data_IF_148808945100
#
_entry.id   IF_148808945100
#
_cell.length_a   1.000
_cell.length_b   1.000
_cell.length_c   1.000
_cell.angle_alpha   90.00
_cell.angle_beta   90.00
_cell.angle_gamma   90.00
#
_symmetry.space_group_name_H-M   'P 1'
#
loop_
_entity.id
_entity.type
_entity.pdbx_description
1 polymer ?
#
# COMPACT_ATOMS: atom_id res chain seq x y z
N UNK A 1 -18.66 20.77 10.31
CA UNK A 1 -18.59 22.23 9.65
C UNK A 1 -18.07 22.29 9.13
N UNK A 2 -16.70 22.24 9.12
CA UNK A 2 -15.75 22.23 8.19
C UNK A 2 -15.76 21.81 6.75
N UNK A 3 -15.52 20.53 6.94
CA UNK A 3 -16.19 19.57 5.65
C UNK A 3 -17.55 19.83 4.80
N UNK A 4 -18.31 20.58 5.40
CA UNK A 4 -19.64 20.88 4.57
C UNK A 4 -19.29 21.51 3.36
N UNK A 5 -18.82 22.68 3.52
CA UNK A 5 -18.17 23.40 2.37
C UNK A 5 -17.77 22.91 1.16
N UNK A 6 -17.17 21.81 1.25
CA UNK A 6 -16.70 20.95 0.26
C UNK A 6 -17.79 20.36 -0.94
N UNK A 7 -19.01 20.25 -0.58
CA UNK A 7 -20.66 19.69 -0.55
C UNK A 7 -21.22 21.20 -1.34
N UNK A 8 -20.75 22.64 -1.02
CA UNK A 8 -21.85 23.83 -1.30
C UNK A 8 -21.55 24.06 -2.68
N UNK A 9 -20.62 23.57 -3.39
CA UNK A 9 -20.24 23.63 -4.66
C UNK A 9 -21.28 23.39 -5.89
N UNK A 10 -21.02 23.98 -7.41
CA UNK A 10 -21.53 23.58 -8.42
C UNK A 10 -21.73 22.10 -8.55
N UNK A 11 -20.86 21.57 -8.62
CA UNK A 11 -20.89 20.50 -8.65
C UNK A 11 -19.34 19.87 -7.77
N UNK A 12 -19.97 18.80 -7.46
CA UNK A 12 -19.37 17.83 -6.32
C UNK A 12 -18.65 16.18 -7.40
N UNK A 13 -17.11 16.26 -7.25
CA UNK A 13 -16.82 15.22 -8.09
C UNK A 13 -15.81 14.73 -6.96
N UNK A 14 -16.47 13.07 -6.68
CA UNK A 14 -15.78 12.05 -5.92
C UNK A 14 -14.96 11.13 -6.64
N UNK A 15 -13.79 11.06 -6.06
CA UNK A 15 -12.57 10.16 -6.59
C UNK A 15 -12.80 8.92 -6.16
N UNK A 16 -13.86 8.15 -6.03
CA UNK A 16 -14.56 6.18 -5.51
C UNK A 16 -16.08 7.03 -5.45
N UNK A 17 -16.51 5.30 -5.71
CA UNK A 17 -17.71 4.72 -4.79
C UNK A 17 -17.52 5.54 -3.37
N UNK A 18 -16.74 5.00 -2.49
CA UNK A 18 -16.74 4.99 -1.17
C UNK A 18 -16.60 6.50 -1.24
N UNK A 19 -15.79 7.25 -1.47
CA UNK A 19 -15.92 8.61 -1.19
C UNK A 19 -17.34 9.45 -1.64
N UNK A 20 -18.27 9.15 -2.75
CA UNK A 20 -19.23 9.04 -3.33
C UNK A 20 -20.49 8.87 -1.76
N UNK A 21 -20.56 7.62 -1.45
CA UNK A 21 -21.35 7.01 -0.35
C UNK A 21 -21.20 7.62 0.87
N UNK A 22 -19.84 7.79 1.21
CA UNK A 22 -19.67 8.86 2.24
C UNK A 22 -20.17 9.98 2.55
N UNK A 23 -20.17 10.41 1.74
CA UNK A 23 -20.41 12.46 1.98
C UNK A 23 -22.32 12.43 1.22
N UNK A 24 -22.80 11.09 0.21
CA UNK A 24 -24.25 11.07 0.58
C UNK A 24 -24.57 10.70 2.17
N UNK A 25 -24.16 9.62 2.64
CA UNK A 25 -24.61 9.70 4.12
C UNK A 25 -24.44 10.74 5.09
N UNK A 26 -23.42 11.57 5.12
CA UNK A 26 -23.18 11.91 6.19
C UNK A 26 -23.98 13.87 5.44
N UNK A 27 -23.81 14.07 4.38
CA UNK A 27 -24.56 15.53 3.98
C UNK A 27 -25.78 15.59 3.18
N UNK A 28 -26.23 14.42 2.78
CA UNK A 28 -27.43 14.27 1.82
C UNK A 28 -28.72 15.06 1.87
N UNK A 29 -28.59 15.69 3.58
CA UNK A 29 -29.83 16.55 4.11
C UNK A 29 -29.85 17.93 3.87
N UNK A 30 -28.86 18.24 3.18
CA UNK A 30 -28.43 19.72 2.87
C UNK A 30 -28.35 20.06 1.52
N UNK A 31 -28.42 18.78 0.80
CA UNK A 31 -27.94 19.10 -0.73
C UNK A 31 -29.12 18.31 -1.52
N UNK A 32 -29.56 19.21 -2.82
CA UNK A 32 -29.95 18.16 -3.74
C UNK A 32 -29.00 17.12 -4.74
N UNK A 33 -27.91 16.51 -4.07
CA UNK A 33 -26.60 15.67 -4.84
C UNK A 33 -27.17 15.22 -5.50
N UNK A 34 -28.51 14.57 -6.18
CA UNK A 34 -28.51 14.03 -7.16
C UNK A 34 -27.94 14.93 -8.86
N UNK A 35 -27.88 15.97 -8.57
CA UNK A 35 -27.98 17.17 -10.39
C UNK A 35 -26.22 17.28 -9.78
N UNK A 36 -25.78 17.32 -8.58
CA UNK A 36 -24.43 18.00 -8.36
C UNK A 36 -23.46 16.91 -8.20
N UNK A 37 -23.24 15.57 -8.33
CA UNK A 37 -22.82 14.79 -7.87
C UNK A 37 -22.13 14.19 -9.25
N UNK A 38 -20.67 14.02 -9.16
CA UNK A 38 -20.02 12.90 -10.15
C UNK A 38 -19.50 11.82 -9.20
N UNK A 39 -19.20 10.87 -9.90
CA UNK A 39 -17.71 9.93 -9.43
C UNK A 39 -16.86 9.96 -10.61
N UNK A 40 -16.20 10.15 -10.38
CA UNK A 40 -15.06 10.38 -11.28
C UNK A 40 -13.43 9.59 -10.80
N UNK A 41 -13.29 8.45 -10.95
CA UNK A 41 -12.11 7.94 -10.40
C UNK A 41 -10.74 8.50 -10.94
N UNK A 42 -10.03 8.67 -9.87
CA UNK A 42 -8.52 8.91 -9.60
C UNK A 42 -7.90 7.72 -10.87
N UNK A 43 -7.51 8.52 -11.85
CA UNK A 43 -6.23 8.07 -12.54
C UNK A 43 -5.03 8.03 -12.26
N UNK A 44 -4.08 7.04 -13.03
CA UNK A 44 -2.83 6.91 -12.47
C UNK A 44 -2.07 7.11 -13.75
N UNK A 45 -0.95 7.78 -13.91
CA UNK A 45 0.12 8.00 -15.20
C UNK A 45 1.03 6.81 -15.30
N UNK A 46 0.18 5.71 -16.07
CA UNK A 46 0.45 4.28 -16.36
C UNK A 46 2.39 4.05 -16.94
N UNK A 47 2.21 5.54 -17.93
CA UNK A 47 3.33 5.63 -18.92
C UNK A 47 4.74 6.22 -17.56
N UNK A 48 4.56 6.89 -16.57
CA UNK A 48 5.32 7.43 -15.40
C UNK A 48 5.45 5.98 -14.63
N UNK A 49 4.45 4.98 -14.22
CA UNK A 49 4.50 3.59 -12.93
C UNK A 49 4.57 2.66 -14.31
N UNK A 50 5.81 2.95 -15.42
CA UNK A 50 6.21 1.21 -16.39
C UNK A 50 7.09 0.47 -15.85
N UNK A 51 6.55 -0.48 -15.68
CA UNK A 51 8.02 -1.50 -15.06
C UNK A 51 9.30 -1.75 -16.40
N UNK A 52 9.43 -1.31 -17.31
CA UNK A 52 10.23 -1.22 -18.48
C UNK A 52 11.04 -0.10 -18.00
N UNK A 53 11.23 0.84 -17.63
CA UNK A 53 11.36 2.25 -17.70
C UNK A 53 12.60 2.88 -16.56
N UNK A 54 12.95 1.37 -15.75
CA UNK A 54 13.75 1.06 -14.69
C UNK A 54 15.21 0.48 -15.13
N UNK A 55 16.34 1.15 -14.99
CA UNK A 55 17.48 0.64 -15.35
C UNK A 55 18.12 -0.53 -14.37
N UNK A 56 18.84 -1.28 -14.65
CA UNK A 56 19.79 -2.31 -13.27
C UNK A 56 20.40 -1.47 -12.50
N UNK A 57 21.24 -0.83 -13.04
CA UNK A 57 22.00 -0.12 -12.47
C UNK A 57 21.54 1.00 -11.29
N UNK A 58 20.40 0.94 -11.56
CA UNK A 58 19.70 2.31 -10.32
C UNK A 58 18.82 1.39 -9.30
N UNK A 59 18.66 0.13 -10.06
CA UNK A 59 18.03 -0.85 -9.01
C UNK A 59 18.76 -1.26 -8.10
N UNK A 60 20.00 -1.48 -8.61
CA UNK A 60 21.15 -1.92 -7.78
C UNK A 60 22.00 -0.64 -6.43
N UNK A 61 21.57 0.42 -6.75
CA UNK A 61 22.25 1.52 -6.12
C UNK A 61 20.83 1.80 -5.12
N UNK A 62 19.99 1.63 -5.35
CA UNK A 62 18.73 2.08 -4.56
C UNK A 62 18.65 0.60 -3.64
N UNK A 63 18.41 -0.59 -3.70
CA UNK A 63 19.24 -1.50 -2.92
C UNK A 63 20.20 -1.27 -2.03
N UNK A 64 21.02 -1.00 -2.51
CA UNK A 64 22.31 -0.67 -1.45
C UNK A 64 21.44 0.12 -0.54
N UNK A 65 21.28 1.76 -1.43
CA UNK A 65 21.26 2.81 -0.35
C UNK A 65 20.30 2.13 0.76
N UNK A 66 19.26 1.13 0.96
CA UNK A 66 18.48 0.35 1.61
C UNK A 66 19.00 -0.51 2.18
N UNK A 67 20.22 -0.87 2.23
CA UNK A 67 21.42 -1.76 2.88
C UNK A 67 20.35 -3.55 2.45
N UNK A 68 19.54 -3.28 1.82
CA UNK A 68 19.33 -4.89 1.30
C UNK A 68 19.84 -5.27 0.06
N UNK A 69 19.52 -7.07 -0.34
CA UNK A 69 20.14 -7.52 -1.10
C UNK A 69 19.06 -8.33 -2.26
N UNK A 70 19.20 -8.92 -3.03
CA UNK A 70 18.23 -9.82 -3.87
C UNK A 70 18.57 -11.45 -3.92
N UNK A 71 19.02 -11.20 -2.44
CA UNK A 71 18.70 -12.90 -2.01
C UNK A 71 17.50 -13.16 -1.87
N UNK A 72 16.88 -12.47 -1.06
CA UNK A 72 15.67 -12.88 -0.46
C UNK A 72 14.29 -12.06 -1.00
N UNK A 73 13.18 -12.31 -1.02
CA UNK A 73 12.43 -11.89 -0.98
C UNK A 73 12.06 -9.95 -0.22
N UNK A 74 11.60 -8.80 -1.09
CA UNK A 74 11.29 -7.40 -0.82
C UNK A 74 9.85 -7.05 -0.44
N UNK A 75 9.50 -6.83 0.63
CA UNK A 75 7.94 -6.42 1.00
C UNK A 75 8.40 -5.05 0.77
N UNK A 76 7.44 -4.25 0.39
CA UNK A 76 7.47 -2.78 0.56
C UNK A 76 6.32 -2.37 1.14
N UNK A 77 6.08 -1.41 1.87
CA UNK A 77 5.08 -0.66 2.60
C UNK A 77 5.36 1.41 2.40
N UNK A 78 4.80 1.21 1.24
CA UNK A 78 4.60 2.85 1.40
C UNK A 78 3.56 3.89 1.73
N UNK A 79 4.50 4.68 2.10
CA UNK A 79 3.42 5.63 3.01
C UNK A 79 3.73 6.34 4.33
N UNK A 80 2.96 7.62 4.06
CA UNK A 80 3.13 8.36 5.27
C UNK A 80 3.62 7.80 6.76
N UNK A 81 4.39 7.87 7.56
CA UNK A 81 4.47 7.46 9.13
C UNK A 81 3.31 7.66 10.25
N UNK A 82 2.19 7.59 9.84
CA UNK A 82 0.91 8.33 10.83
C UNK A 82 0.50 6.34 11.29
N UNK A 83 -0.21 6.54 12.63
CA UNK A 83 -1.02 5.09 13.05
C UNK A 83 -1.99 4.86 12.03
N UNK A 84 -3.17 5.40 11.79
CA UNK A 84 -3.89 4.87 10.60
C UNK A 84 -3.49 4.44 8.86
N UNK A 85 -2.29 4.33 8.82
CA UNK A 85 -1.47 3.91 7.70
C UNK A 85 -1.01 1.87 7.78
N UNK A 86 -0.94 2.03 9.41
CA UNK A 86 -1.22 0.32 10.03
C UNK A 86 0.56 0.10 10.10
N UNK A 87 1.53 0.91 9.90
CA UNK A 87 2.94 0.77 10.24
C UNK A 87 3.33 -0.77 11.45
N UNK A 88 2.05 -0.15 12.53
CA UNK A 88 2.13 -1.52 13.84
C UNK A 88 1.86 -2.81 13.36
N UNK A 89 0.36 -2.40 12.48
CA UNK A 89 -0.06 -4.35 11.67
C UNK A 89 0.89 -4.77 11.05
N UNK A 90 1.36 -3.64 10.08
CA UNK A 90 2.51 -4.78 9.55
C UNK A 90 3.86 -5.00 10.14
N UNK A 91 4.15 -4.48 11.14
CA UNK A 91 5.13 -4.82 12.24
C UNK A 91 4.82 -6.37 12.71
N UNK A 92 4.10 -6.09 13.57
CA UNK A 92 3.25 -7.33 13.84
C UNK A 92 2.66 -8.38 13.09
N UNK A 93 2.20 -8.36 12.20
CA UNK A 93 2.17 -8.98 10.85
C UNK A 93 3.61 -9.59 10.49
N UNK A 94 4.47 -9.09 9.81
CA UNK A 94 5.82 -10.13 9.66
C UNK A 94 7.01 -10.56 11.12
N UNK A 95 6.51 -10.22 12.66
CA UNK A 95 6.71 -11.15 13.39
C UNK A 95 6.26 -12.70 13.39
N UNK A 96 4.83 -12.57 12.73
CA UNK A 96 3.75 -14.06 12.65
C UNK A 96 4.63 -14.44 11.59
N UNK A 97 5.23 -13.83 10.09
CA UNK A 97 5.33 -14.78 9.56
C UNK A 97 6.89 -15.04 9.52
N UNK A 98 7.58 -14.51 10.25
CA UNK A 98 9.18 -15.48 10.73
C UNK A 98 8.76 -16.36 11.96
N UNK A 99 7.75 -16.25 12.65
CA UNK A 99 7.47 -17.46 13.07
C UNK A 99 7.38 -18.72 12.05
N UNK A 100 6.76 -18.49 11.32
CA UNK A 100 5.86 -19.34 10.32
C UNK A 100 7.22 -19.64 9.12
N UNK A 101 8.19 -18.81 8.64
CA UNK A 101 8.96 -19.18 7.76
C UNK A 101 10.43 -19.22 7.88
N UNK A 102 10.60 -18.51 9.29
CA UNK A 102 12.15 -18.46 9.69
C UNK A 102 12.34 -17.15 9.74
N UNK A 103 13.22 -16.28 10.76
CA UNK A 103 14.16 -15.51 10.58
C UNK A 103 14.85 -15.30 9.24
N UNK A 104 14.82 -13.65 8.86
CA UNK A 104 15.28 -13.77 7.78
C UNK A 104 15.04 -14.18 6.50
N UNK A 105 13.57 -14.64 6.21
CA UNK A 105 13.48 -15.47 5.29
C UNK A 105 13.06 -13.84 4.23
N UNK A 106 12.90 -12.77 4.29
CA UNK A 106 12.54 -11.65 3.96
C UNK A 106 13.14 -10.64 3.88
N UNK A 107 13.21 -9.30 3.08
CA UNK A 107 13.76 -7.95 3.89
C UNK A 107 12.05 -7.63 3.87
N UNK A 108 11.95 -6.56 4.69
CA UNK A 108 11.18 -5.06 4.32
C UNK A 108 11.20 -3.86 4.44
N UNK A 109 10.61 -3.23 3.66
CA UNK A 109 11.12 -1.90 3.93
C UNK A 109 9.75 -1.05 3.86
N UNK A 110 9.88 -0.25 5.24
CA UNK A 110 8.35 0.77 5.39
C UNK A 110 9.28 2.40 4.76
N UNK A 111 8.58 2.61 3.55
CA UNK A 111 8.96 3.78 2.79
C UNK A 111 7.98 5.09 2.88
N UNK A 112 8.42 6.22 3.78
CA UNK A 112 7.90 7.13 4.02
C UNK A 112 8.46 8.18 5.00
N UNK A 113 8.21 9.24 4.89
CA UNK A 113 8.02 10.32 5.93
C UNK A 113 8.04 10.61 6.79
N UNK A 114 7.68 10.59 7.81
CA UNK A 114 6.90 11.32 9.31
C UNK A 114 6.76 12.59 9.28
N UNK A 115 6.42 13.60 8.80
CA UNK A 115 6.64 14.63 8.46
C UNK A 115 6.59 15.62 9.84
N UNK A 116 7.72 15.42 10.65
CA UNK A 116 8.02 15.58 11.73
C UNK A 116 7.47 15.08 12.83
N UNK A 117 6.57 14.01 13.15
CA UNK A 117 6.11 13.68 13.81
C UNK A 117 6.69 12.15 13.98
N UNK A 118 7.92 12.31 15.05
CA UNK A 118 8.90 11.81 15.77
C UNK A 118 8.23 10.52 16.58
N UNK A 119 7.25 11.14 17.24
CA UNK A 119 6.42 10.06 18.37
C UNK A 119 6.24 8.58 18.01
N UNK A 120 5.82 8.96 17.07
CA UNK A 120 4.91 7.55 16.47
C UNK A 120 6.03 6.74 15.69
N UNK A 121 6.96 7.47 14.80
CA UNK A 121 8.18 6.65 14.58
C UNK A 121 8.97 5.97 15.16
N UNK A 122 9.49 6.59 16.51
CA UNK A 122 9.74 6.24 17.28
C UNK A 122 9.28 5.03 18.25
N UNK A 123 7.80 5.27 18.32
CA UNK A 123 6.98 3.82 18.72
C UNK A 123 6.94 2.73 17.59
N UNK A 124 7.07 2.62 16.66
CA UNK A 124 6.91 1.48 15.51
C UNK A 124 8.49 0.94 15.47
N UNK A 125 9.78 1.84 15.77
CA UNK A 125 10.80 1.46 15.81
C UNK A 125 11.19 0.67 16.91
N UNK A 126 10.65 1.37 18.24
CA UNK A 126 10.95 0.31 19.22
C UNK A 126 9.88 -1.50 19.14
N UNK A 127 8.70 -1.12 18.33
CA UNK A 127 8.20 -2.33 17.99
C UNK A 127 8.64 -3.67 17.14
N UNK A 128 10.02 -2.92 16.21
CA UNK A 128 10.18 -3.68 15.75
C UNK A 128 11.46 -4.11 16.20
N UNK A 129 12.32 -2.88 17.07
CA UNK A 129 13.49 -4.13 18.33
C UNK A 129 12.87 -5.39 18.58
N UNK A 130 11.60 -4.70 19.72
CA UNK A 130 11.21 -5.70 20.56
C UNK A 130 10.36 -7.23 19.73
N UNK A 131 10.50 -7.52 18.59
CA UNK A 131 10.17 -8.40 17.52
C UNK A 131 11.81 -9.00 17.20
N UNK A 132 12.68 -8.28 17.27
CA UNK A 132 14.11 -8.68 16.69
C UNK A 132 14.02 -8.29 14.88
N UNK A 133 13.15 -7.62 14.50
CA UNK A 133 12.76 -7.12 12.99
C UNK A 133 14.14 -6.26 11.94
N UNK A 134 15.14 -5.63 12.70
CA UNK A 134 15.61 -4.62 12.73
C UNK A 134 16.83 -4.69 11.46
N UNK A 135 17.29 -6.12 11.70
CA UNK A 135 18.10 -6.90 10.50
C UNK A 135 17.24 -6.89 9.41
N UNK A 136 16.33 -7.22 9.27
CA UNK A 136 15.36 -6.92 7.67
C UNK A 136 14.43 -6.42 7.66
N UNK A 137 14.20 -5.26 8.56
CA UNK A 137 13.36 -3.81 8.53
C UNK A 137 14.12 -2.44 8.16
N UNK A 138 13.71 -2.13 7.37
CA UNK A 138 14.42 -1.21 7.10
C UNK A 138 13.70 0.46 7.01
N UNK A 139 13.92 0.93 7.76
CA UNK A 139 13.01 2.57 7.60
C UNK A 139 13.61 3.40 6.78
N UNK A 140 13.06 3.84 5.61
CA UNK A 140 13.36 5.21 4.56
C UNK A 140 12.76 6.00 4.36
N UNK A 141 12.69 7.15 4.64
CA UNK A 141 12.34 8.41 4.34
C UNK A 141 11.40 8.92 3.31
N UNK A 142 12.27 8.75 2.39
CA UNK A 142 11.47 9.42 0.92
C UNK A 142 11.87 8.80 -0.01
N UNK A 143 11.72 8.43 -1.12
CA UNK A 143 11.53 7.72 -2.33
C UNK A 143 11.43 8.97 -3.61
N UNK A 144 11.98 9.91 -4.29
CA UNK A 144 11.34 10.22 -5.23
C UNK A 144 10.93 9.38 -6.64
N UNK A 145 11.71 8.99 -6.66
CA UNK A 145 11.23 7.76 -7.98
C UNK A 145 10.19 6.50 -7.40
N UNK A 146 9.00 6.66 -7.28
CA UNK A 146 8.64 5.61 -6.78
C UNK A 146 8.48 4.58 -7.77
N UNK A 147 8.62 4.48 -9.38
CA UNK A 147 8.29 3.52 -9.83
C UNK A 147 9.71 2.45 -9.43
N UNK A 148 10.87 3.29 -9.18
CA UNK A 148 12.24 2.32 -8.91
C UNK A 148 11.68 1.53 -7.82
N UNK A 149 10.98 2.50 -6.47
CA UNK A 149 10.84 1.66 -5.45
C UNK A 149 9.68 0.64 -5.43
N UNK A 150 9.01 0.87 -6.20
CA UNK A 150 8.00 -0.36 -7.12
C UNK A 150 8.57 -1.30 -7.88
N UNK A 151 9.55 -1.10 -8.31
CA UNK A 151 10.16 -2.27 -9.29
C UNK A 151 11.28 -3.26 -8.40
N UNK A 152 11.49 -2.90 -7.74
CA UNK A 152 12.82 -3.30 -6.83
C UNK A 152 12.09 -4.24 -5.36
N UNK A 153 10.82 -4.03 -5.32
CA UNK A 153 9.88 -5.09 -4.81
C UNK A 153 9.45 -6.17 -5.12
N UNK A 154 9.00 -7.25 -4.17
CA UNK A 154 8.64 -8.54 -4.96
C UNK A 154 6.61 -8.36 -4.18
N UNK A 155 6.62 -7.99 -3.13
CA UNK A 155 5.60 -7.20 -3.08
C UNK A 155 5.13 -6.08 -1.98
N UNK A 156 4.13 -5.40 -2.37
CA UNK A 156 3.75 -4.72 -1.77
C UNK A 156 2.71 -4.45 -0.82
N UNK A 157 2.86 -3.60 0.47
CA UNK A 157 1.43 -4.07 1.52
C UNK A 157 1.25 -2.65 1.65
N UNK A 158 -0.65 -2.10 2.12
CA UNK A 158 -1.13 -1.26 2.50
C UNK A 158 -1.81 -1.68 3.24
N UNK A 159 -1.66 -1.12 4.45
CA UNK A 159 -2.52 -1.79 5.76
C UNK A 159 -3.12 -0.82 6.39
N UNK A 160 -3.69 0.34 5.84
CA UNK A 160 -4.45 0.91 6.30
C UNK A 160 -5.64 0.76 7.47
N UNK A 161 -5.54 1.54 8.78
CA UNK A 161 -6.53 0.78 9.28
C UNK A 161 -7.67 1.76 9.54
N UNK A 162 -7.92 2.80 9.08
CA UNK A 162 -8.84 3.27 8.69
C UNK A 162 -9.01 3.49 6.56
N UNK A 163 -10.33 3.73 6.39
CA UNK A 163 -10.60 4.14 5.01
C UNK A 163 -9.62 4.62 4.15
N UNK A 164 -9.15 4.33 2.97
CA UNK A 164 -8.42 5.45 2.18
C UNK A 164 -9.57 6.18 0.96
N UNK A 165 -8.94 7.20 0.57
CA UNK A 165 -10.19 7.44 -0.58
C UNK A 165 -10.36 7.09 -1.97
N UNK A 166 -8.99 6.47 -2.34
CA UNK A 166 -8.94 6.13 -3.60
C UNK A 166 -8.31 4.33 -3.08
N UNK A 167 -6.69 4.36 -2.57
CA UNK A 167 -5.92 3.22 -2.12
C UNK A 167 -4.73 3.91 -3.80
N UNK A 168 -4.31 4.87 -3.95
CA UNK A 168 -3.08 5.12 -4.64
C UNK A 168 -2.33 4.08 -4.59
N UNK A 169 -1.64 3.70 -3.51
CA UNK A 169 -0.67 2.43 -3.23
C UNK A 169 -1.27 1.41 -4.33
N UNK A 170 -2.08 1.11 -4.03
CA UNK A 170 -2.70 -0.31 -4.78
C UNK A 170 -2.22 0.00 -6.71
N UNK A 171 -2.67 1.43 -7.00
CA UNK A 171 -3.12 1.14 -8.56
C UNK A 171 -1.88 1.39 -8.73
N UNK A 172 -0.57 2.04 -8.54
CA UNK A 172 0.58 2.07 -8.46
C UNK A 172 1.09 0.79 -8.54
N UNK A 173 1.13 -0.04 -7.07
CA UNK A 173 1.75 -1.38 -7.41
C UNK A 173 1.30 -2.20 -8.59
N UNK A 174 0.29 -2.28 -9.01
CA UNK A 174 -0.52 -2.71 -10.19
C UNK A 174 -0.39 -2.27 -11.77
N UNK A 175 0.20 -1.21 -11.38
CA UNK A 175 0.70 -0.60 -12.67
C UNK A 175 2.01 -0.60 -12.83
N UNK A 176 2.82 -1.00 -11.96
CA UNK A 176 4.53 -1.64 -12.13
C UNK A 176 4.60 -3.07 -12.01
N UNK A 177 2.95 -4.08 -12.18
CA UNK A 177 3.07 -5.02 -12.22
C UNK A 177 3.37 -6.35 -10.57
N UNK A 178 3.31 -5.30 -9.57
CA UNK A 178 3.27 -5.87 -8.49
C UNK A 178 2.40 -6.35 -7.61
N UNK A 179 2.24 -7.09 -6.85
CA UNK A 179 1.52 -7.89 -6.29
C UNK A 179 1.31 -7.15 -4.83
N UNK A 180 -0.16 -6.62 -4.74
CA UNK A 180 -0.56 -5.84 -3.60
C UNK A 180 -1.54 -6.30 -2.38
N UNK A 181 -0.83 -6.42 -1.03
CA UNK A 181 -2.02 -6.84 0.00
C UNK A 181 -2.32 -5.45 0.65
N UNK A 182 -3.77 -5.36 0.75
CA UNK A 182 -4.33 -4.29 0.90
C UNK A 182 -5.72 -4.54 1.94
N UNK A 183 -5.55 -3.56 2.82
CA UNK A 183 -6.91 -3.79 3.57
C UNK A 183 -8.00 -3.37 2.84
N UNK A 184 -9.15 -4.68 3.30
CA UNK A 184 -10.62 -4.57 3.08
C UNK A 184 -11.27 -3.46 3.52
N UNK A 185 -10.87 -2.09 3.06
CA UNK A 185 -11.76 -1.13 3.31
C UNK A 185 -11.38 0.21 2.40
N UNK A 186 -12.74 1.05 2.39
CA UNK A 186 -12.45 2.35 1.67
C UNK A 186 -12.64 1.66 0.16
N UNK A 187 -11.34 2.72 -0.49
CA UNK A 187 -11.13 2.54 -1.82
C UNK A 187 -10.16 1.53 -2.32
N UNK A 188 -9.62 0.85 -1.88
CA UNK A 188 -8.89 -0.57 -1.67
C UNK A 188 -9.66 -1.40 -2.29
N UNK A 189 -10.92 -1.56 -2.24
CA UNK A 189 -12.24 -2.60 -2.43
C UNK A 189 -12.70 -2.05 -4.24
N UNK A 190 -12.08 -0.95 -4.16
CA UNK A 190 -12.57 -0.73 -5.98
C UNK A 190 -11.07 -0.60 -6.64
N UNK A 191 -10.46 -0.93 -6.05
CA UNK A 191 -8.91 -0.61 -6.88
C UNK A 191 -8.46 -2.23 -6.84
N UNK A 192 -8.89 -2.94 -6.62
CA UNK A 192 -8.37 -4.44 -6.24
C UNK A 192 -9.62 -5.45 -6.19
N UNK A 193 -9.36 -6.47 -7.11
CA UNK A 193 -9.90 -7.67 -7.42
C UNK A 193 -9.63 -8.46 -6.60
N UNK A 194 -9.78 -9.07 -5.50
CA UNK A 194 -9.68 -10.15 -4.47
C UNK A 194 -8.96 -11.55 -5.16
N UNK A 195 -7.63 -12.03 -5.29
CA UNK A 195 -7.53 -13.15 -5.69
C UNK A 195 -6.49 -12.76 -7.09
N UNK A 196 -7.17 -11.86 -7.41
CA UNK A 196 -7.03 -11.83 -9.29
C UNK A 196 -6.33 -10.87 -9.35
N UNK A 197 -6.03 -9.54 -8.84
CA UNK A 197 -5.16 -8.30 -8.92
C UNK A 197 -4.87 -7.72 -7.78
N UNK A 198 -4.65 -8.26 -6.62
CA UNK A 198 -4.37 -8.59 -5.31
C UNK A 198 -4.94 -8.89 -4.37
N UNK A 199 -4.47 -8.84 -3.07
CA UNK A 199 -5.31 -9.73 -2.09
C UNK A 199 -5.74 -8.86 -1.21
N UNK A 200 -6.51 -9.08 -0.60
CA UNK A 200 -7.18 -7.88 0.54
C UNK A 200 -7.34 -9.07 1.67
N UNK A 201 -7.18 -8.39 2.90
CA UNK A 201 -7.03 -8.82 4.59
C UNK A 201 -7.97 -8.09 5.19
N UNK A 202 -8.37 -8.69 6.38
CA UNK A 202 -9.25 -7.85 7.26
C UNK A 202 -8.27 -7.00 8.01
N UNK A 203 -8.91 -5.74 7.86
CA UNK A 203 -8.40 -4.18 8.46
C UNK A 203 -8.11 -4.00 9.95
N UNK A 204 -6.73 -3.99 9.99
CA UNK A 204 -6.26 -4.01 11.67
C UNK A 204 -6.15 -5.28 12.34
N UNK A 205 -5.86 -6.26 11.33
CA UNK A 205 -5.56 -7.46 11.62
C UNK A 205 -4.25 -7.73 10.76
N UNK A 206 -3.34 -8.34 12.26
CA UNK A 206 -2.04 -8.39 12.01
C UNK A 206 -1.74 -10.43 11.21
N UNK A 207 -2.55 -10.95 11.84
CA UNK A 207 -3.14 -12.38 11.73
C UNK A 207 -3.45 -12.68 10.10
N UNK A 208 -4.74 -11.69 10.25
CA UNK A 208 -5.06 -11.92 8.90
C UNK A 208 -4.11 -11.57 7.34
N UNK A 209 -3.10 -10.40 7.85
CA UNK A 209 -1.80 -9.90 7.07
C UNK A 209 -1.30 -10.86 6.86
N UNK A 210 -0.20 -11.39 8.03
CA UNK A 210 0.42 -12.56 7.96
C UNK A 210 0.13 -13.78 6.90
N UNK A 211 -1.05 -14.39 6.77
CA UNK A 211 -1.34 -15.20 6.53
C UNK A 211 -1.45 -14.91 5.02
N UNK A 212 -1.58 -13.83 4.57
CA UNK A 212 -1.63 -13.61 3.11
C UNK A 212 -0.49 -13.37 2.39
N UNK A 213 0.95 -12.48 3.46
CA UNK A 213 1.90 -12.61 3.17
C UNK A 213 2.71 -13.85 2.57
N UNK A 214 2.40 -14.78 3.76
CA UNK A 214 3.33 -16.13 3.67
C UNK A 214 2.39 -16.63 2.12
N UNK A 215 1.44 -16.66 1.89
CA UNK A 215 0.56 -17.07 0.56
C UNK A 215 1.42 -16.83 -0.57
N UNK A 216 1.71 -15.60 -0.84
CA UNK A 216 2.30 -14.66 -1.71
C UNK A 216 4.02 -15.20 -1.97
N UNK A 217 4.66 -15.18 -0.76
CA UNK A 217 6.25 -15.50 -0.74
C UNK A 217 6.76 -16.72 -1.12
N UNK A 218 5.20 -17.45 -0.95
CA UNK A 218 5.27 -19.19 -1.46
C UNK A 218 4.73 -19.10 -2.62
N UNK A 219 3.90 -18.20 -3.08
CA UNK A 219 3.93 -18.33 -4.87
C UNK A 219 4.99 -18.55 -5.90
N UNK A 220 4.78 -19.56 -7.03
CA UNK A 220 5.94 -19.64 -8.34
C UNK A 220 6.10 -18.05 -8.88
N UNK A 221 7.22 -18.14 -9.04
CA UNK A 221 7.75 -16.73 -10.34
C UNK A 221 6.39 -16.81 -11.06
N UNK A 222 6.05 -17.98 -11.75
CA UNK A 222 5.16 -17.82 -13.04
C UNK A 222 3.95 -17.31 -12.34
N UNK A 223 3.22 -17.59 -11.44
CA UNK A 223 2.15 -17.37 -10.47
C UNK A 223 1.84 -15.61 -10.31
N UNK A 224 3.51 -14.99 -9.77
CA UNK A 224 3.61 -13.87 -8.94
C UNK A 224 3.56 -13.00 -10.24
N UNK A 225 4.59 -13.37 -11.16
CA UNK A 225 4.06 -12.61 -13.32
C UNK A 225 3.01 -12.92 -13.47
N UNK A 226 2.09 -13.79 -13.79
CA UNK A 226 0.80 -13.62 -14.01
C UNK A 226 -0.24 -12.81 -13.69
N UNK A 227 -0.03 -12.75 -11.65
CA UNK A 227 -0.96 -11.74 -10.96
C UNK A 227 -0.90 -10.96 -11.58
N UNK A 228 0.60 -9.83 -11.21
CA UNK A 228 1.08 -8.61 -11.79
C UNK A 228 0.50 -8.23 -13.04
N UNK A 229 0.78 -8.97 -14.13
CA UNK A 229 0.11 -8.68 -15.21
C UNK A 229 -1.26 -8.33 -15.25
N UNK A 230 -2.15 -9.64 -14.31
CA UNK A 230 -3.62 -9.04 -14.55
C UNK A 230 -3.99 -7.94 -13.99
N UNK A 231 -2.86 -7.93 -12.30
CA UNK A 231 -3.26 -6.41 -11.75
C UNK A 231 -2.71 -4.83 -13.10
N UNK A 232 -2.02 -4.84 -13.97
CA UNK A 232 -1.58 -3.72 -14.47
C UNK A 232 -2.61 -3.50 -15.74
N UNK A 233 -3.32 -4.83 -16.33
CA UNK A 233 -4.54 -4.69 -16.94
C UNK A 233 -5.86 -4.29 -16.05
N UNK A 234 -6.00 -3.89 -15.06
CA UNK A 234 -6.62 -3.27 -13.89
C UNK A 234 -7.12 -1.81 -14.07
N UNK A 235 -5.96 -1.41 -14.21
CA UNK A 235 -5.58 0.05 -13.87
C UNK A 235 -5.55 0.93 -15.22
#
# INVERSE_FOLDING_TARGET
FYNSVMVRSNLVIAGSNFIFAHINKNYSKNLNLKKKFLVIFRGINVDYFDPSTTLETEQKNLLSSWGVTRDKKIILMPGRLTAWKGQEVFIEALNLVNKELGYQSFYAVILGSDQGRDVYTKKIKRLAEQYRLLNQLKFVEHCKNMPLAYKVSDLVVSPSIEPEAFGRVAVEAQSMEKLIIASNIGGSNETIVDDKTGFLFEAGNAESLSKKIVEVLNLSESSLKSLGIEGRKNV
#
